data_IF_196605002876
#
_entry.id   IF_196605002876
#
_cell.length_a   1.000
_cell.length_b   1.000
_cell.length_c   1.000
_cell.angle_alpha   90.00
_cell.angle_beta   90.00
_cell.angle_gamma   90.00
#
_symmetry.space_group_name_H-M   'P 1'
#
loop_
_entity.id
_entity.type
_entity.pdbx_description
1 polymer ?
#
# COMPACT_ATOMS: atom_id res chain seq x y z
N UNK A 1 40.31 31.26 24.86
CA UNK A 1 39.19 31.11 24.60
C UNK A 1 38.54 31.30 23.13
N UNK A 2 38.81 29.37 22.58
CA UNK A 2 38.12 29.59 21.35
C UNK A 2 37.33 28.45 21.52
N UNK A 3 36.17 28.79 20.75
CA UNK A 3 34.95 28.13 20.85
C UNK A 3 35.21 27.02 20.04
N UNK A 4 34.43 25.71 20.18
CA UNK A 4 34.41 24.97 19.06
C UNK A 4 33.23 24.40 18.57
N UNK A 5 33.27 25.36 17.67
CA UNK A 5 32.19 24.85 16.90
C UNK A 5 31.79 23.51 16.33
N UNK A 6 31.20 22.91 17.47
CA UNK A 6 30.43 21.34 16.81
C UNK A 6 29.20 21.42 15.87
N UNK A 7 29.49 21.73 14.55
CA UNK A 7 29.13 21.20 13.43
C UNK A 7 28.58 19.55 13.82
N UNK A 8 28.03 19.68 14.40
CA UNK A 8 26.67 18.13 13.88
C UNK A 8 26.13 17.77 12.59
N UNK A 9 27.06 17.73 11.67
CA UNK A 9 26.33 17.40 10.47
C UNK A 9 25.49 15.99 10.73
N UNK A 10 24.69 15.75 10.86
CA UNK A 10 23.96 14.78 11.21
C UNK A 10 24.03 14.42 9.44
N UNK A 11 24.48 13.55 8.83
CA UNK A 11 24.36 13.02 7.17
C UNK A 11 23.98 11.84 8.17
N UNK A 12 22.49 11.64 7.69
CA UNK A 12 21.79 10.46 7.77
C UNK A 12 21.81 9.53 6.38
N UNK A 13 23.09 9.36 5.97
CA UNK A 13 23.09 8.35 4.72
C UNK A 13 23.10 7.41 5.40
N UNK A 14 22.21 6.35 4.83
CA UNK A 14 21.75 5.14 4.90
C UNK A 14 20.99 4.25 6.25
N UNK A 15 19.78 5.56 6.44
CA UNK A 15 18.49 4.63 7.10
C UNK A 15 17.49 3.82 5.85
N UNK A 16 18.44 2.75 5.56
CA UNK A 16 17.22 1.85 4.60
C UNK A 16 15.50 2.48 5.25
N UNK A 17 14.62 2.59 4.27
CA UNK A 17 13.12 2.88 4.58
C UNK A 17 12.93 0.99 5.37
N UNK A 18 12.91 1.78 6.58
CA UNK A 18 12.08 0.49 7.35
C UNK A 18 11.31 0.02 7.07
N UNK A 19 11.21 -1.37 6.85
CA UNK A 19 10.57 -2.61 6.40
C UNK A 19 9.40 -2.62 7.65
N UNK A 20 8.37 -2.27 7.46
CA UNK A 20 7.04 -2.07 7.97
C UNK A 20 6.75 -3.31 8.44
N UNK A 21 7.26 -4.31 7.47
CA UNK A 21 6.61 -5.95 7.78
C UNK A 21 7.98 -6.71 9.04
N UNK A 22 9.07 -5.65 8.72
CA UNK A 22 9.94 -6.56 9.55
C UNK A 22 9.98 -6.04 11.06
N UNK A 23 9.63 -5.11 11.72
CA UNK A 23 8.99 -4.41 13.01
C UNK A 23 7.89 -5.17 13.45
N UNK A 24 7.12 -6.26 13.16
CA UNK A 24 5.71 -6.57 13.60
C UNK A 24 5.60 -7.65 12.58
N UNK A 25 5.22 -9.02 13.97
CA UNK A 25 4.97 -10.10 13.26
C UNK A 25 3.77 -10.67 13.09
N UNK A 26 3.32 -11.66 11.70
CA UNK A 26 2.20 -11.36 11.27
C UNK A 26 1.66 -12.95 10.73
N UNK A 27 0.43 -13.27 11.48
CA UNK A 27 0.05 -14.17 10.45
C UNK A 27 -0.26 -13.53 8.87
N UNK A 28 0.54 -14.00 8.37
CA UNK A 28 0.02 -14.36 7.04
C UNK A 28 -1.11 -15.22 6.03
N UNK A 29 -1.30 -14.91 5.19
CA UNK A 29 -2.46 -15.69 4.49
C UNK A 29 -2.44 -15.09 3.11
N UNK A 30 -2.06 -15.63 1.80
CA UNK A 30 -2.39 -15.19 0.30
C UNK A 30 -3.23 -16.14 -0.36
N UNK A 31 -4.07 -15.13 -1.29
CA UNK A 31 -5.27 -15.55 -1.83
C UNK A 31 -5.05 -15.16 -3.38
N UNK A 32 -4.95 -16.23 -4.11
CA UNK A 32 -4.39 -16.57 -5.39
C UNK A 32 -5.86 -15.47 -6.30
N UNK A 33 -5.94 -14.60 -7.07
CA UNK A 33 -6.86 -14.06 -7.39
C UNK A 33 -6.65 -13.99 -9.26
N UNK A 34 -7.97 -14.22 -9.58
CA UNK A 34 -8.34 -13.85 -11.27
C UNK A 34 -8.74 -12.68 -11.50
N UNK A 35 -7.82 -11.28 -11.53
CA UNK A 35 -8.27 -9.99 -11.69
C UNK A 35 -7.97 -9.58 -12.82
N UNK A 36 -8.86 -8.36 -13.64
CA UNK A 36 -7.41 -7.98 -14.39
C UNK A 36 -7.12 -6.57 -14.36
N UNK A 37 -7.36 -6.13 -12.90
CA UNK A 37 -6.34 -5.49 -12.36
C UNK A 37 -4.86 -4.90 -12.24
N UNK A 38 -4.90 -4.12 -12.81
CA UNK A 38 -3.07 -3.42 -13.30
C UNK A 38 -2.74 -2.32 -12.44
N UNK A 39 -1.62 -2.65 -12.50
CA UNK A 39 -0.51 -1.47 -12.13
C UNK A 39 0.55 -0.81 -12.79
N UNK A 40 0.50 0.22 -12.88
CA UNK A 40 2.03 1.03 -12.93
C UNK A 40 2.68 2.24 -12.46
N UNK A 41 4.27 2.13 -12.03
CA UNK A 41 5.17 2.48 -11.36
C UNK A 41 5.68 3.48 -12.55
N UNK A 42 5.33 4.98 -12.33
CA UNK A 42 6.22 5.41 -13.40
C UNK A 42 6.64 6.79 -12.78
N UNK A 43 7.54 7.45 -12.81
CA UNK A 43 7.92 8.94 -12.91
C UNK A 43 8.04 9.71 -14.02
N UNK A 44 7.41 11.18 -14.12
CA UNK A 44 7.38 12.12 -14.72
C UNK A 44 9.20 12.53 -15.01
N UNK A 45 9.10 13.06 -16.51
CA UNK A 45 10.10 12.92 -16.84
C UNK A 45 11.14 14.10 -16.23
N UNK A 46 12.68 14.02 -16.48
CA UNK A 46 13.55 14.79 -16.61
C UNK A 46 13.99 14.61 -14.98
N UNK A 47 14.03 13.56 -13.93
CA UNK A 47 15.14 13.58 -12.83
C UNK A 47 15.73 12.55 -12.89
N UNK A 48 17.08 12.46 -13.47
CA UNK A 48 18.39 11.66 -13.52
C UNK A 48 18.82 11.11 -11.99
N UNK A 49 18.35 12.54 -11.01
CA UNK A 49 19.10 12.55 -10.14
C UNK A 49 18.67 11.82 -8.54
N UNK A 50 17.37 11.30 -8.47
CA UNK A 50 16.94 11.04 -6.90
C UNK A 50 17.99 9.53 -7.02
N UNK A 51 18.13 9.70 -5.34
CA UNK A 51 18.78 8.51 -4.71
C UNK A 51 18.48 7.45 -4.50
N UNK A 52 16.94 7.76 -4.30
CA UNK A 52 15.48 6.86 -3.92
C UNK A 52 14.87 6.05 -4.97
N UNK A 53 15.49 5.31 -6.14
CA UNK A 53 15.23 4.73 -7.17
C UNK A 53 14.06 3.65 -6.92
N UNK A 54 12.71 4.00 -7.29
CA UNK A 54 11.70 3.39 -7.00
C UNK A 54 12.20 2.25 -9.24
N UNK A 55 12.09 0.97 -8.82
CA UNK A 55 12.00 -0.05 -9.94
C UNK A 55 10.32 0.80 -10.84
N UNK A 56 10.67 1.19 -11.87
CA UNK A 56 9.40 1.64 -12.82
C UNK A 56 9.03 0.47 -13.76
N UNK A 57 7.81 -0.28 -13.18
CA UNK A 57 7.15 -1.47 -13.81
C UNK A 57 5.82 -1.93 -14.12
N UNK A 58 4.77 -2.20 -14.15
CA UNK A 58 3.79 -2.71 -14.69
C UNK A 58 3.86 -4.13 -14.20
N UNK A 59 2.34 -4.05 -13.46
CA UNK A 59 1.87 -5.29 -12.76
C UNK A 59 1.00 -5.90 -13.41
N UNK A 60 0.08 -6.96 -13.56
CA UNK A 60 -1.45 -7.51 -13.03
C UNK A 60 -1.22 -8.15 -11.86
N UNK A 61 -2.42 -7.84 -11.22
CA UNK A 61 -2.84 -8.23 -9.98
C UNK A 61 -2.58 -9.73 -9.86
N UNK A 62 -2.16 -10.65 -9.11
CA UNK A 62 -1.68 -11.72 -9.21
C UNK A 62 -2.91 -12.29 -7.48
N UNK A 63 -2.52 -12.08 -6.64
CA UNK A 63 -3.17 -12.33 -4.96
C UNK A 63 -2.90 -11.30 -4.12
N UNK A 64 -4.01 -11.40 -3.05
CA UNK A 64 -3.92 -10.69 -1.93
C UNK A 64 -3.63 -11.55 -0.67
N UNK A 65 -2.72 -11.13 -0.12
CA UNK A 65 -2.33 -11.13 1.45
C UNK A 65 -3.20 -10.42 2.37
N UNK A 66 -3.59 -11.33 3.26
CA UNK A 66 -4.09 -10.61 4.44
C UNK A 66 -3.25 -10.90 5.91
N UNK A 67 -2.93 -10.00 6.46
CA UNK A 67 -1.85 -10.17 7.34
C UNK A 67 -2.66 -9.40 8.74
N UNK A 68 -2.55 -10.67 9.70
CA UNK A 68 -2.95 -10.02 11.07
C UNK A 68 -1.59 -10.71 11.99
N UNK A 69 -1.68 -9.05 13.02
CA UNK A 69 -0.75 -9.05 13.99
C UNK A 69 -1.15 -9.89 15.00
N UNK A 70 0.51 -10.54 15.06
CA UNK A 70 0.07 -11.94 16.19
C UNK A 70 0.11 -11.58 17.67
N UNK A 71 0.95 -10.61 17.73
CA UNK A 71 0.44 -9.69 19.18
C UNK A 71 -0.44 -9.54 19.49
N UNK A 72 -1.72 -8.89 18.74
CA UNK A 72 -2.92 -8.75 19.11
C UNK A 72 -3.84 -9.68 18.85
N UNK A 73 -3.84 -10.86 18.06
CA UNK A 73 -4.20 -12.08 17.74
C UNK A 73 -4.42 -12.70 19.25
N UNK A 74 -2.53 -13.32 19.68
CA UNK A 74 -2.42 -14.34 20.62
C UNK A 74 -2.73 -13.82 21.76
N UNK A 75 -3.13 -12.50 22.08
CA UNK A 75 -3.30 -12.01 23.19
C UNK A 75 -4.89 -12.12 23.64
N UNK A 76 -5.36 -12.82 22.35
CA UNK A 76 -7.09 -13.43 22.14
C UNK A 76 -6.87 -14.92 21.75
N UNK A 77 -6.02 -15.28 21.90
CA UNK A 77 -6.27 -17.23 21.87
C UNK A 77 -6.29 -17.39 20.51
N UNK A 78 -6.27 -16.46 19.39
CA UNK A 78 -6.39 -16.68 17.72
C UNK A 78 -5.14 -17.02 17.32
N UNK A 79 -4.86 -18.45 17.53
CA UNK A 79 -3.53 -19.05 16.77
C UNK A 79 -3.29 -18.87 14.95
N UNK A 80 -4.33 -18.92 14.41
CA UNK A 80 -3.75 -18.43 13.11
C UNK A 80 -4.94 -17.95 12.69
N UNK A 81 -4.67 -17.27 11.27
CA UNK A 81 -6.05 -16.26 10.63
C UNK A 81 -7.22 -16.87 10.11
N UNK A 82 -7.38 -18.59 9.98
CA UNK A 82 -8.59 -18.98 9.73
C UNK A 82 -9.66 -18.74 11.14
N UNK A 83 -9.33 -19.02 12.33
CA UNK A 83 -9.86 -18.73 13.40
C UNK A 83 -10.88 -17.27 13.55
N UNK A 84 -10.00 -15.53 12.81
CA UNK A 84 -9.96 -14.90 12.28
C UNK A 84 -11.95 -14.15 11.78
N UNK A 85 -11.51 -15.18 10.78
CA UNK A 85 -13.15 -15.17 10.53
C UNK A 85 -14.40 -14.95 10.81
N UNK A 86 -14.03 -16.21 12.13
CA UNK A 86 -15.71 -16.15 13.07
C UNK A 86 -15.39 -15.83 14.40
N UNK A 87 -14.05 -14.66 14.94
CA UNK A 87 -13.62 -14.45 15.72
C UNK A 87 -14.82 -13.33 16.06
N UNK A 88 -15.17 -13.26 17.58
CA UNK A 88 -16.54 -11.86 17.60
C UNK A 88 -15.52 -10.92 17.33
N UNK A 89 -14.59 -10.64 17.61
CA UNK A 89 -13.78 -9.13 17.68
C UNK A 89 -13.35 -8.86 16.30
N UNK A 90 -13.85 -9.48 14.95
CA UNK A 90 -13.17 -9.43 14.02
C UNK A 90 -13.36 -7.59 13.25
N UNK A 91 -14.51 -7.42 13.34
CA UNK A 91 -14.39 -5.79 13.62
C UNK A 91 -13.49 -4.45 13.78
N UNK A 92 -13.44 -5.09 15.27
CA UNK A 92 -12.29 -4.35 16.30
C UNK A 92 -11.32 -4.38 15.68
N UNK A 93 -10.76 -5.79 15.05
CA UNK A 93 -9.17 -5.73 14.90
C UNK A 93 -9.33 -5.02 13.37
N UNK A 94 -10.36 -5.18 12.44
CA UNK A 94 -10.28 -4.53 11.21
C UNK A 94 -10.41 -2.94 11.50
N UNK A 95 -11.14 -2.62 12.42
CA UNK A 95 -11.13 -0.77 12.16
C UNK A 95 -9.78 -0.36 13.43
N UNK A 96 -9.15 -1.30 14.00
CA UNK A 96 -7.89 -0.70 14.42
C UNK A 96 -6.55 -1.12 13.81
N UNK A 97 -6.64 -1.54 12.51
CA UNK A 97 -5.51 -1.69 11.63
C UNK A 97 -4.67 -3.15 12.15
N UNK A 98 -4.87 -4.12 12.71
CA UNK A 98 -4.59 -5.33 13.56
C UNK A 98 -4.64 -6.30 11.93
N UNK A 99 -5.96 -6.25 11.12
CA UNK A 99 -5.61 -6.98 9.64
C UNK A 99 -5.67 -5.75 8.72
N UNK A 100 -4.26 -6.01 8.23
CA UNK A 100 -3.84 -5.13 6.72
C UNK A 100 -3.71 -5.99 5.69
N UNK A 101 -3.82 -5.68 4.16
CA UNK A 101 -3.41 -6.49 3.32
C UNK A 101 -2.81 -5.86 2.76
N UNK A 102 -1.98 -6.78 1.90
CA UNK A 102 -0.90 -6.20 0.92
C UNK A 102 -1.38 -6.53 -0.83
N UNK A 103 -1.35 -5.91 -1.35
CA UNK A 103 -1.63 -6.40 -2.99
C UNK A 103 -0.49 -6.58 -3.86
N UNK A 104 -0.74 -8.20 -4.34
CA UNK A 104 0.27 -8.53 -5.18
C UNK A 104 0.21 -8.31 -6.40
N UNK A 105 1.27 -8.13 -7.19
CA UNK A 105 1.23 -7.32 -8.93
C UNK A 105 2.33 -8.35 -9.73
N UNK A 106 2.57 -9.23 -10.57
CA UNK A 106 2.90 -9.32 -11.24
C UNK A 106 3.49 -9.26 -12.33
N UNK A 107 4.84 -8.62 -12.79
CA UNK A 107 5.17 -8.13 -13.97
C UNK A 107 5.05 -9.47 -15.24
N UNK A 108 5.67 -8.89 -16.32
CA UNK A 108 5.97 -9.95 -17.23
C UNK A 108 7.06 -10.80 -17.06
N UNK A 109 7.66 -9.93 -16.34
CA UNK A 109 9.45 -11.10 -16.10
C UNK A 109 8.95 -12.03 -15.12
N UNK A 110 7.64 -12.08 -14.13
CA UNK A 110 7.81 -12.74 -12.83
C UNK A 110 8.28 -12.24 -12.11
N UNK A 111 8.61 -10.75 -11.82
CA UNK A 111 9.06 -9.71 -10.34
C UNK A 111 7.63 -9.53 -10.11
N UNK A 112 8.20 -9.56 -8.32
CA UNK A 112 6.75 -9.03 -7.57
C UNK A 112 7.31 -7.61 -7.17
N UNK A 113 5.47 -7.36 -7.52
CA UNK A 113 4.89 -5.80 -6.83
C UNK A 113 4.33 -5.43 -5.92
N UNK A 114 4.37 -5.26 -4.98
CA UNK A 114 3.88 -5.67 -3.96
C UNK A 114 3.52 -4.14 -3.14
N UNK A 115 2.04 -3.84 -3.39
CA UNK A 115 1.21 -2.52 -2.89
C UNK A 115 0.76 -2.77 -0.69
N UNK A 116 1.49 -2.24 -0.14
CA UNK A 116 0.70 -2.20 1.23
C UNK A 116 -0.08 -0.77 1.62
N UNK A 117 -1.39 -1.13 1.79
CA UNK A 117 -1.58 0.67 2.48
C UNK A 117 -1.20 0.33 3.62
N UNK A 118 -1.06 1.78 3.95
CA UNK A 118 -0.31 2.40 5.29
C UNK A 118 -1.80 1.96 6.69
N UNK A 119 -2.93 2.34 5.96
CA UNK A 119 -4.21 2.34 7.17
C UNK A 119 -5.18 1.54 5.88
N UNK A 120 -5.32 0.57 6.58
CA UNK A 120 -5.89 -0.36 5.59
C UNK A 120 -7.15 -0.12 4.72
N UNK A 121 -7.79 0.65 5.69
CA UNK A 121 -9.43 1.42 5.24
C UNK A 121 -9.20 2.48 4.54
N UNK A 122 -8.46 3.28 5.42
CA UNK A 122 -8.37 4.55 4.75
C UNK A 122 -7.69 4.93 3.11
N UNK A 123 -6.49 4.70 2.77
CA UNK A 123 -6.04 4.36 1.58
C UNK A 123 -6.50 4.06 0.68
N UNK A 124 -7.31 2.61 0.61
CA UNK A 124 -7.89 1.95 0.10
C UNK A 124 -9.70 2.57 -0.84
N UNK A 125 -10.09 2.91 0.28
CA UNK A 125 -11.33 3.76 0.42
C UNK A 125 -11.13 4.93 -0.40
N UNK A 126 -9.89 6.01 -0.47
CA UNK A 126 -10.22 7.07 -1.36
C UNK A 126 -9.26 6.72 -2.65
N UNK A 127 -9.11 5.86 -3.11
CA UNK A 127 -8.85 4.95 -4.62
C UNK A 127 -10.77 4.36 -4.79
N UNK A 128 -11.12 4.11 -4.01
CA UNK A 128 -12.24 3.16 -4.06
C UNK A 128 -13.62 4.12 -4.78
N UNK A 129 -13.49 5.87 -4.07
CA UNK A 129 -14.46 6.88 -3.77
C UNK A 129 -13.88 7.93 -5.36
N UNK A 130 -12.63 7.70 -5.33
CA UNK A 130 -11.94 8.40 -6.28
C UNK A 130 -11.88 8.01 -8.08
N UNK A 131 -12.56 6.38 -8.07
CA UNK A 131 -13.15 5.89 -9.07
C UNK A 131 -14.71 5.75 -9.29
N UNK A 132 -15.59 6.05 -8.31
CA UNK A 132 -16.57 6.31 -8.36
C UNK A 132 -17.11 8.09 -8.61
N UNK A 133 -16.28 8.57 -8.58
CA UNK A 133 -16.74 10.06 -8.39
C UNK A 133 -16.61 10.07 -10.25
N UNK A 134 -17.22 11.16 -10.65
CA UNK A 134 -17.86 11.88 -11.73
C UNK A 134 -16.46 12.76 -12.79
N UNK A 135 -15.88 13.18 -11.07
CA UNK A 135 -14.99 14.24 -11.46
C UNK A 135 -13.41 13.53 -12.27
N UNK A 136 -13.20 14.54 -13.27
CA UNK A 136 -11.91 13.74 -14.07
C UNK A 136 -10.36 13.76 -12.84
N UNK A 137 -10.40 14.66 -12.49
CA UNK A 137 -9.20 14.79 -11.22
C UNK A 137 -9.72 15.21 -10.13
N UNK A 138 -9.12 15.44 -9.22
CA UNK A 138 -9.73 15.98 -7.77
C UNK A 138 -8.56 15.48 -6.84
N UNK A 139 -8.93 15.89 -5.07
CA UNK A 139 -8.46 15.46 -3.90
C UNK A 139 -8.71 13.90 -3.78
N UNK A 140 -7.79 13.00 -2.94
CA UNK A 140 -8.16 11.95 -2.35
C UNK A 140 -8.60 12.48 -0.94
N UNK A 141 -9.60 11.62 -0.73
CA UNK A 141 -10.51 11.88 0.50
C UNK A 141 -9.62 12.12 1.95
N UNK A 142 -8.88 11.35 1.79
CA UNK A 142 -7.69 10.96 3.61
C UNK A 142 -5.82 11.30 2.59
N UNK A 143 -5.87 11.25 1.67
CA UNK A 143 -4.49 11.03 0.64
C UNK A 143 -5.01 9.17 0.73
N UNK A 144 -3.71 8.85 0.42
CA UNK A 144 -3.19 7.79 -0.02
C UNK A 144 -1.67 7.36 0.40
N UNK A 145 -1.73 6.76 1.30
CA UNK A 145 -0.51 5.99 1.93
C UNK A 145 -0.36 4.45 1.49
N UNK A 146 1.31 4.55 0.88
CA UNK A 146 1.31 2.66 0.74
C UNK A 146 3.10 2.54 0.98
N UNK A 147 3.20 1.63 1.40
CA UNK A 147 4.33 1.00 1.14
C UNK A 147 4.60 -0.04 -0.11
N UNK A 148 5.25 0.59 -1.11
CA UNK A 148 5.77 -0.33 -2.26
C UNK A 148 7.07 -1.03 -2.12
N UNK A 149 7.03 -2.52 -2.33
CA UNK A 149 8.15 -2.91 -2.95
C UNK A 149 8.07 -3.53 -4.39
N UNK A 150 9.11 -2.93 -4.86
CA UNK A 150 9.55 -3.16 -5.93
C UNK A 150 11.03 -4.39 -6.07
N UNK A 151 10.66 -5.66 -6.08
CA UNK A 151 12.62 -6.28 -5.72
C UNK A 151 12.69 -6.24 -4.89
N UNK A 152 12.02 -6.24 -3.68
CA UNK A 152 12.32 -6.70 -2.11
C UNK A 152 12.62 -5.42 -1.70
N UNK A 153 12.95 -4.10 -2.35
CA UNK A 153 12.85 -2.64 -1.44
C UNK A 153 11.97 -2.18 -0.95
N UNK A 154 11.34 -1.88 0.05
CA UNK A 154 10.21 -1.28 0.06
C UNK A 154 10.17 0.29 0.27
N UNK A 155 9.13 0.72 -0.33
CA UNK A 155 9.46 2.97 -0.13
C UNK A 155 7.88 3.20 0.31
N UNK A 156 7.98 4.35 0.73
CA UNK A 156 6.66 4.83 1.04
C UNK A 156 6.74 6.34 0.24
N UNK A 157 5.24 5.69 0.24
CA UNK A 157 5.11 6.82 -1.43
C UNK A 157 3.61 6.99 -0.74
N UNK A 158 3.14 9.07 -0.73
CA UNK A 158 2.16 9.53 -0.45
C UNK A 158 1.37 10.29 -1.46
N UNK A 159 -0.58 9.73 -2.02
CA UNK A 159 -0.59 10.25 -3.15
C UNK A 159 -1.68 11.12 -2.22
N UNK A 160 -1.77 12.90 -2.86
CA UNK A 160 -3.08 13.87 -2.11
C UNK A 160 -3.68 13.73 -3.62
N UNK A 161 -3.59 13.42 -5.03
CA UNK A 161 -4.85 13.93 -5.71
C UNK A 161 -5.06 12.59 -6.59
N UNK A 162 -6.15 12.64 -7.50
CA UNK A 162 -6.17 11.70 -8.70
C UNK A 162 -6.58 12.05 -9.63
N UNK A 163 -6.15 11.61 -10.92
CA UNK A 163 -6.92 12.14 -12.24
C UNK A 163 -6.83 10.54 -12.80
N UNK A 164 -8.26 11.15 -13.35
CA UNK A 164 -8.85 9.69 -14.23
C UNK A 164 -8.52 9.93 -15.84
N UNK A 165 -8.60 8.88 -16.24
CA UNK A 165 -8.29 8.31 -17.68
C UNK A 165 -8.99 7.11 -18.21
N UNK A 166 -9.33 7.06 -19.17
CA UNK A 166 -10.39 5.90 -20.00
C UNK A 166 -10.26 4.54 -18.43
N UNK A 167 -10.04 3.78 -18.56
CA UNK A 167 -9.80 2.67 -17.63
C UNK A 167 -9.25 2.74 -16.89
N UNK A 168 -8.23 3.77 -15.90
CA UNK A 168 -7.38 4.02 -14.98
C UNK A 168 -7.53 5.27 -14.17
N UNK A 169 -7.28 5.28 -12.67
CA UNK A 169 -6.20 6.51 -12.30
C UNK A 169 -5.16 6.48 -12.30
N UNK A 170 -4.71 7.64 -12.34
CA UNK A 170 -3.65 8.17 -11.55
C UNK A 170 -3.55 8.89 -10.42
N UNK A 171 -2.65 8.13 -9.25
CA UNK A 171 -2.37 8.78 -8.09
C UNK A 171 -1.27 9.67 -8.50
N UNK A 172 -1.34 10.69 -7.90
CA UNK A 172 -0.25 12.26 -7.87
C UNK A 172 0.09 12.46 -6.56
N UNK A 173 1.60 12.93 -6.25
CA UNK A 173 2.20 12.45 -5.02
C UNK A 173 1.69 14.33 -4.48
N UNK A 174 1.59 14.32 -3.04
CA UNK A 174 1.60 15.63 -2.27
C UNK A 174 2.84 16.75 -2.92
N UNK A 175 2.62 18.19 -3.00
CA UNK A 175 3.74 18.44 -3.90
C UNK A 175 4.50 19.26 -2.71
N UNK A 176 4.83 18.65 -1.38
CA UNK A 176 5.55 18.50 -0.64
C UNK A 176 6.49 17.40 -0.23
N UNK A 177 6.40 16.43 -1.26
CA UNK A 177 7.04 15.82 -2.19
C UNK A 177 8.14 15.63 -2.83
N UNK A 178 9.57 16.00 -2.77
CA UNK A 178 10.46 16.08 -3.50
C UNK A 178 10.46 14.40 -4.52
N UNK A 179 9.53 13.84 -4.37
CA UNK A 179 9.44 12.29 -5.60
C UNK A 179 8.27 12.62 -6.30
N UNK A 180 8.72 12.87 -7.87
CA UNK A 180 7.89 12.92 -8.77
C UNK A 180 7.86 11.25 -9.56
N UNK A 181 7.46 10.66 -8.68
CA UNK A 181 6.74 9.24 -9.44
C UNK A 181 5.16 9.22 -9.09
N UNK A 182 4.71 8.15 -10.07
CA UNK A 182 3.09 8.31 -9.85
C UNK A 182 2.63 7.01 -10.39
N UNK A 183 1.56 6.30 -9.34
CA UNK A 183 1.05 5.21 -9.56
C UNK A 183 -0.21 5.36 -10.50
N UNK A 184 -0.14 4.62 -11.97
CA UNK A 184 -1.44 4.50 -12.13
C UNK A 184 -1.97 3.11 -11.96
N UNK A 185 -2.86 3.12 -11.55
CA UNK A 185 -4.12 1.77 -11.25
C UNK A 185 -5.13 2.14 -12.14
N UNK A 186 -5.43 0.56 -12.73
CA UNK A 186 -6.95 0.32 -13.40
C UNK A 186 -7.76 0.49 -12.65
N UNK A 187 -8.84 0.76 -13.16
CA UNK A 187 -10.23 0.96 -12.13
C UNK A 187 -10.95 -0.17 -11.92
N UNK A 188 -10.50 -1.21 -12.78
CA UNK A 188 -10.84 -2.92 -12.57
C UNK A 188 -10.49 -3.46 -11.25
N UNK A 189 -9.32 -2.56 -10.50
CA UNK A 189 -9.21 -2.96 -8.83
C UNK A 189 -10.46 -2.86 -8.02
N UNK A 190 -11.24 -1.95 -8.43
CA UNK A 190 -12.96 -1.81 -8.07
C UNK A 190 -12.89 -2.55 -6.98
N UNK A 191 -13.19 -4.13 -7.37
CA UNK A 191 -14.04 -5.16 -6.94
C UNK A 191 -12.72 -5.76 -5.84
N UNK A 192 -11.52 -5.92 -6.06
CA UNK A 192 -10.54 -6.32 -5.02
C UNK A 192 -11.00 -5.20 -3.54
N UNK A 193 -10.70 -3.62 -4.50
CA UNK A 193 -10.85 -3.07 -2.98
C UNK A 193 -12.02 -2.79 -2.22
N UNK A 194 -13.19 -2.91 -2.78
CA UNK A 194 -14.62 -3.39 -2.30
C UNK A 194 -14.54 -4.44 -1.31
N UNK A 195 -14.11 -5.71 -1.46
CA UNK A 195 -13.70 -6.45 -0.39
C UNK A 195 -13.21 -5.74 0.49
N UNK A 196 -11.88 -5.33 0.23
CA UNK A 196 -10.17 -5.23 1.44
C UNK A 196 -11.17 -3.79 2.38
N UNK A 197 -11.88 -3.00 1.38
CA UNK A 197 -12.62 -2.12 2.28
C UNK A 197 -14.48 -2.10 2.95
N UNK A 198 -13.99 -3.62 3.24
CA UNK A 198 -15.63 -3.91 3.86
C UNK A 198 -14.99 -4.80 5.10
N UNK A 199 -15.34 -4.52 6.42
CA UNK A 199 -15.47 -5.65 7.39
C UNK A 199 -15.64 -6.92 6.62
N UNK A 200 -16.96 -6.88 6.16
CA UNK A 200 -18.09 -8.05 6.28
C UNK A 200 -17.55 -9.03 5.11
N UNK A 201 -17.35 -8.08 3.84
CA UNK A 201 -17.08 -8.71 3.06
C UNK A 201 -15.36 -9.28 2.97
N UNK A 202 -14.59 -8.36 3.49
CA UNK A 202 -12.85 -9.33 4.00
C UNK A 202 -13.23 -10.56 4.50
N UNK A 203 -14.21 -10.61 5.52
CA UNK A 203 -14.54 -11.71 6.59
C UNK A 203 -14.75 -12.64 5.71
N UNK A 204 -15.52 -12.27 4.85
CA UNK A 204 -15.97 -13.59 3.55
C UNK A 204 -14.73 -14.02 2.76
N UNK A 205 -14.40 -13.21 2.41
CA UNK A 205 -12.85 -13.40 1.71
C UNK A 205 -11.92 -14.63 2.21
N UNK A 206 -11.87 -14.06 4.01
CA UNK A 206 -10.75 -15.24 4.14
C UNK A 206 -11.53 -16.28 4.03
N UNK A 207 -10.98 -17.30 3.60
CA UNK A 207 -11.66 -18.94 3.48
C UNK A 207 -10.78 -19.64 4.41
#
# INVERSE_FOLDING_TARGET
>A
MSAIKNNLIYKNEHAKPLNPILCAQFYIRTYSIDSKAAIEIKSEANYLGQYDKITLTKGKLKSISILAHKTSMDKKGLKNLLQLKNHKDFNHFYENNYIRCCLNFEDKQKKELNLMPLFHYHSLLSINKAILSNDKEGNLQFGSSFYVSTNHSWKYLNFAKFQKSLNKIKLIYSNYSNKKYYIKVSQSIYDALKILTNASRLKEFIK
#
